data_IF_542957924756
#
_entry.id   IF_542957924756
#
_cell.length_a   1.000
_cell.length_b   1.000
_cell.length_c   1.000
_cell.angle_alpha   90.00
_cell.angle_beta   90.00
_cell.angle_gamma   90.00
#
_symmetry.space_group_name_H-M   'P 1'
#
loop_
_entity.id
_entity.type
_entity.pdbx_description
1 polymer ?
#
# COMPACT_ATOMS: atom_id res chain seq x y z
N UNK A 1 8.10 -10.98 -17.70
CA UNK A 1 7.69 -9.79 -17.99
C UNK A 1 6.52 -10.49 -19.26
N UNK A 2 6.99 -10.87 -19.88
CA UNK A 2 5.90 -11.72 -21.57
C UNK A 2 4.80 -12.32 -20.99
N UNK A 3 4.87 -13.11 -20.17
CA UNK A 3 4.12 -14.05 -19.63
C UNK A 3 2.77 -12.95 -18.96
N UNK A 4 3.26 -12.25 -17.98
CA UNK A 4 2.46 -11.06 -17.42
C UNK A 4 1.64 -10.26 -18.24
N UNK A 5 2.74 -9.46 -19.41
CA UNK A 5 1.95 -8.83 -20.13
C UNK A 5 0.60 -9.37 -21.25
N UNK A 6 1.22 -10.50 -21.64
CA UNK A 6 -0.14 -11.33 -22.49
C UNK A 6 -0.95 -11.93 -21.57
N UNK A 7 -0.85 -11.99 -19.85
CA UNK A 7 -2.31 -12.33 -19.64
C UNK A 7 -3.00 -11.20 -18.49
N UNK A 8 -2.03 -9.90 -18.57
CA UNK A 8 -2.94 -8.91 -17.63
C UNK A 8 -2.64 -7.83 -18.21
N UNK A 9 -2.12 -7.66 -19.39
CA UNK A 9 -1.33 -5.95 -20.03
C UNK A 9 -0.42 -5.78 -19.56
N UNK A 10 -0.18 -4.60 -20.15
CA UNK A 10 1.47 -3.72 -20.05
C UNK A 10 1.43 -2.65 -19.26
N UNK A 11 -0.08 -2.28 -19.04
CA UNK A 11 0.13 -0.52 -18.12
C UNK A 11 0.70 -0.38 -16.71
N UNK A 12 1.00 -1.92 -16.15
CA UNK A 12 1.37 -2.00 -14.45
C UNK A 12 2.55 -2.92 -14.59
N UNK A 13 3.06 -2.96 -15.10
CA UNK A 13 4.62 -3.58 -15.53
C UNK A 13 6.06 -3.23 -16.44
N UNK A 14 6.70 -2.90 -15.49
CA UNK A 14 8.03 -2.57 -16.28
C UNK A 14 9.38 -2.98 -15.78
N UNK A 15 9.97 -3.35 -17.09
CA UNK A 15 10.84 -4.53 -17.64
C UNK A 15 12.20 -3.16 -17.53
N UNK A 16 13.15 -3.72 -16.29
CA UNK A 16 14.53 -2.88 -16.69
C UNK A 16 15.48 -3.31 -17.28
N UNK A 17 15.51 -2.64 -18.11
CA UNK A 17 16.54 -2.57 -19.23
C UNK A 17 17.68 -3.16 -18.69
N UNK A 18 18.20 -3.38 -17.77
CA UNK A 18 19.38 -4.24 -17.17
C UNK A 18 18.92 -5.37 -16.70
N UNK A 19 18.69 -6.28 -17.40
CA UNK A 19 17.87 -7.57 -17.30
C UNK A 19 18.02 -8.30 -16.19
N UNK A 20 19.76 -8.51 -15.98
CA UNK A 20 20.45 -8.99 -15.06
C UNK A 20 21.47 -8.60 -14.53
N UNK A 21 21.07 -8.84 -12.76
CA UNK A 21 22.05 -8.32 -11.98
C UNK A 21 22.80 -8.84 -11.54
N UNK A 22 24.23 -9.01 -11.62
CA UNK A 22 24.72 -9.86 -11.46
C UNK A 22 26.44 -9.15 -10.15
N UNK A 23 26.11 -7.70 -10.00
CA UNK A 23 26.80 -7.00 -9.24
C UNK A 23 26.20 -5.74 -8.97
N UNK A 24 26.68 -5.44 -7.87
CA UNK A 24 26.41 -4.02 -7.06
C UNK A 24 26.69 -2.32 -8.04
N UNK A 25 27.50 -2.60 -9.40
CA UNK A 25 27.54 -1.90 -10.27
C UNK A 25 25.65 -1.64 -10.75
N UNK A 26 25.74 -3.42 -11.43
CA UNK A 26 24.16 -3.56 -11.98
C UNK A 26 22.83 -2.95 -11.09
N UNK A 27 22.93 -3.50 -10.09
CA UNK A 27 22.36 -2.90 -8.77
C UNK A 27 22.12 -1.20 -8.62
N UNK A 28 22.95 -0.82 -8.96
CA UNK A 28 23.12 0.64 -8.79
C UNK A 28 22.22 1.58 -9.93
N UNK A 29 22.77 0.66 -11.19
CA UNK A 29 22.17 1.06 -13.24
C UNK A 29 20.99 1.03 -12.35
N UNK A 30 20.18 -0.39 -12.15
CA UNK A 30 18.82 -0.82 -12.12
C UNK A 30 18.21 0.07 -11.01
N UNK A 31 18.76 0.40 -10.05
CA UNK A 31 17.67 1.78 -9.07
C UNK A 31 17.74 2.79 -9.77
N UNK A 32 18.98 3.22 -10.82
CA UNK A 32 18.37 4.85 -11.39
C UNK A 32 17.15 4.39 -12.37
N UNK A 33 17.68 3.85 -12.96
CA UNK A 33 16.53 3.22 -13.93
C UNK A 33 15.59 3.24 -13.60
N UNK A 34 14.95 2.10 -12.46
CA UNK A 34 13.47 1.92 -11.89
C UNK A 34 12.84 3.50 -11.49
N UNK A 35 13.97 4.12 -11.05
CA UNK A 35 13.62 5.59 -10.24
C UNK A 35 12.93 6.73 -11.36
N UNK A 36 13.60 6.21 -12.71
CA UNK A 36 13.48 7.41 -13.63
C UNK A 36 12.44 6.80 -14.89
N UNK A 37 12.26 5.43 -14.68
CA UNK A 37 10.51 4.89 -14.74
C UNK A 37 9.40 5.23 -13.66
N UNK A 38 9.47 6.21 -12.69
CA UNK A 38 8.55 5.93 -11.56
C UNK A 38 8.03 4.78 -11.45
N UNK A 39 8.86 3.68 -11.26
CA UNK A 39 8.48 2.32 -10.36
C UNK A 39 8.10 2.64 -8.63
N UNK A 40 6.99 2.30 -8.62
CA UNK A 40 6.84 1.91 -6.88
C UNK A 40 6.46 0.93 -5.94
N UNK A 41 6.76 -0.25 -6.83
CA UNK A 41 7.10 -1.33 -6.60
C UNK A 41 7.82 -2.14 -7.33
N UNK A 42 8.72 -3.25 -6.51
CA UNK A 42 9.53 -3.87 -7.09
C UNK A 42 9.44 -5.38 -7.33
N UNK A 43 9.73 -6.14 -8.32
CA UNK A 43 9.63 -7.74 -8.19
C UNK A 43 11.23 -7.94 -8.35
N UNK A 44 11.81 -8.76 -7.79
CA UNK A 44 13.42 -9.33 -7.70
C UNK A 44 13.12 -10.66 -8.53
N UNK A 45 13.15 -11.05 -9.76
CA UNK A 45 12.92 -12.59 -9.94
C UNK A 45 14.36 -13.18 -10.40
N UNK A 46 14.25 -14.67 -9.84
CA UNK A 46 15.86 -15.09 -9.07
C UNK A 46 15.58 -16.01 -10.35
N UNK A 47 16.13 -15.87 -11.64
CA UNK A 47 15.83 -16.94 -12.56
C UNK A 47 16.89 -17.85 -12.65
N UNK A 48 18.27 -17.70 -11.49
CA UNK A 48 19.35 -18.50 -11.26
C UNK A 48 19.12 -18.43 -10.06
N UNK A 49 20.77 -18.94 -8.91
CA UNK A 49 21.21 -18.83 -8.08
C UNK A 49 21.24 -17.30 -7.47
N UNK A 50 21.71 -16.48 -8.41
CA UNK A 50 22.30 -15.18 -8.14
C UNK A 50 23.02 -14.60 -7.21
N UNK A 51 23.69 -13.26 -7.17
CA UNK A 51 24.58 -12.75 -6.14
C UNK A 51 23.42 -11.80 -5.17
N UNK A 52 23.77 -13.13 -4.22
CA UNK A 52 23.10 -12.98 -2.76
C UNK A 52 22.85 -11.38 -1.84
N UNK A 53 24.36 -10.46 -2.63
CA UNK A 53 24.50 -9.20 -2.09
C UNK A 53 23.62 -8.57 -2.83
N UNK A 54 23.52 -8.25 -4.45
CA UNK A 54 23.04 -7.23 -4.89
C UNK A 54 21.79 -7.59 -5.28
N UNK A 55 20.98 -8.02 -5.07
CA UNK A 55 19.52 -8.83 -5.13
C UNK A 55 18.89 -8.43 -3.62
N UNK A 56 19.45 -8.57 -2.51
CA UNK A 56 18.64 -7.94 -1.20
C UNK A 56 19.55 -6.21 -1.27
N UNK A 57 20.25 -5.92 -1.58
CA UNK A 57 20.57 -4.23 -1.32
C UNK A 57 19.58 -3.82 -2.42
N UNK A 58 19.39 -3.98 -3.87
CA UNK A 58 18.31 -3.75 -4.82
C UNK A 58 17.14 -3.64 -3.94
N UNK A 59 16.22 -4.54 -2.74
CA UNK A 59 15.87 -4.37 -2.17
C UNK A 59 15.48 -3.12 -1.09
N UNK A 60 16.90 -3.35 -0.24
CA UNK A 60 17.26 -2.59 0.60
C UNK A 60 16.86 -1.01 0.60
N UNK A 61 17.45 -0.46 -0.89
CA UNK A 61 17.50 0.66 -1.40
C UNK A 61 16.53 1.24 -2.15
N UNK A 62 15.50 0.25 -2.98
CA UNK A 62 14.42 0.57 -3.39
C UNK A 62 13.21 1.32 -2.08
N UNK A 63 12.85 2.70 -2.59
CA UNK A 63 12.05 2.93 -1.67
C UNK A 63 10.74 2.41 -1.95
N UNK A 64 10.05 1.95 -1.49
CA UNK A 64 8.49 1.13 -2.44
C UNK A 64 8.59 -0.52 -1.67
N UNK A 65 7.60 -0.93 -1.71
CA UNK A 65 7.49 -2.50 -1.57
C UNK A 65 8.30 -3.43 -2.47
N UNK A 66 8.44 -4.70 -1.88
CA UNK A 66 9.33 -5.48 -2.68
C UNK A 66 9.08 -6.79 -2.30
N UNK A 67 9.06 -7.69 -3.37
CA UNK A 67 8.41 -8.81 -4.00
C UNK A 67 9.53 -9.79 -4.35
N UNK A 68 10.15 -10.97 -4.29
CA UNK A 68 10.87 -12.02 -4.28
C UNK A 68 10.57 -13.06 -4.69
N UNK A 69 10.64 -13.76 -6.00
CA UNK A 69 9.78 -14.96 -6.64
C UNK A 69 10.98 -15.41 -7.55
N UNK A 70 11.42 -17.15 -8.21
CA UNK A 70 11.97 -17.07 -8.63
C UNK A 70 11.77 -18.45 -9.41
N UNK A 71 12.35 -18.84 -10.43
CA UNK A 71 12.05 -19.92 -11.57
C UNK A 71 12.02 -21.28 -11.27
N UNK A 72 11.08 -21.73 -11.49
CA UNK A 72 10.83 -23.12 -11.17
C UNK A 72 12.01 -23.81 -12.46
N UNK A 73 12.42 -25.16 -11.47
CA UNK A 73 13.71 -25.87 -11.91
C UNK A 73 13.10 -26.57 -13.07
N UNK A 74 14.13 -26.61 -14.15
CA UNK A 74 13.47 -27.71 -15.46
C UNK A 74 13.26 -29.22 -15.11
N UNK A 75 12.56 -29.92 -15.24
CA UNK A 75 12.83 -31.50 -15.38
C UNK A 75 12.52 -32.31 -16.10
N UNK A 76 13.14 -33.51 -16.14
CA UNK A 76 13.49 -34.80 -17.64
C UNK A 76 12.47 -35.40 -17.47
N UNK A 77 12.10 -35.86 -18.33
CA UNK A 77 10.79 -36.84 -18.94
C UNK A 77 10.68 -38.19 -17.78
N UNK A 78 11.45 -38.18 -16.67
CA UNK A 78 11.60 -39.15 -16.08
C UNK A 78 10.95 -38.58 -13.96
N UNK A 79 11.08 -36.81 -14.45
CA UNK A 79 10.74 -36.50 -13.44
C UNK A 79 12.22 -36.21 -11.98
N UNK A 80 13.37 -36.08 -12.62
CA UNK A 80 14.63 -35.58 -12.17
C UNK A 80 14.89 -34.25 -12.66
N UNK A 81 15.91 -33.40 -11.73
CA UNK A 81 16.62 -32.77 -12.10
C UNK A 81 17.69 -32.57 -13.85
N UNK A 82 17.13 -31.55 -14.50
CA UNK A 82 18.15 -31.43 -15.80
C UNK A 82 19.48 -30.69 -15.33
N UNK A 83 20.80 -31.81 -15.58
CA UNK A 83 21.89 -31.34 -15.70
C UNK A 83 22.24 -30.10 -16.61
N UNK A 84 22.88 -29.02 -15.65
CA UNK A 84 23.02 -27.70 -16.43
C UNK A 84 22.49 -26.96 -16.19
N UNK A 85 21.49 -27.22 -15.69
CA UNK A 85 19.74 -26.09 -15.47
C UNK A 85 20.35 -25.02 -14.03
N UNK A 86 19.26 -24.03 -14.14
CA UNK A 86 19.42 -22.97 -13.21
C UNK A 86 19.25 -24.01 -11.96
N UNK A 87 19.72 -22.94 -10.64
CA UNK A 87 19.71 -23.03 -9.05
C UNK A 87 18.96 -22.07 -8.66
N UNK A 88 17.85 -22.00 -9.06
CA UNK A 88 16.82 -21.00 -8.69
C UNK A 88 16.46 -20.75 -7.28
N UNK A 89 16.03 -21.86 -6.79
CA UNK A 89 15.38 -22.82 -5.75
C UNK A 89 16.74 -22.41 -4.94
N UNK A 90 17.51 -22.61 -4.92
CA UNK A 90 18.61 -22.54 -3.52
C UNK A 90 18.96 -21.09 -3.88
N UNK A 91 19.25 -20.15 -4.93
CA UNK A 91 18.91 -18.41 -4.64
C UNK A 91 17.60 -17.87 -3.52
N UNK A 92 16.79 -18.51 -4.38
CA UNK A 92 15.55 -18.16 -3.19
C UNK A 92 15.79 -18.37 -1.63
N UNK A 93 16.17 -19.97 -1.75
CA UNK A 93 16.82 -19.82 0.01
C UNK A 93 17.48 -18.57 0.22
N UNK A 94 18.73 -18.60 -0.11
CA UNK A 94 19.98 -17.60 0.19
C UNK A 94 19.11 -16.35 0.27
N UNK A 95 18.57 -15.64 -0.86
CA UNK A 95 17.69 -14.48 -0.69
C UNK A 95 17.14 -14.12 0.41
N UNK A 96 15.69 -14.93 0.66
CA UNK A 96 15.51 -15.06 1.55
C UNK A 96 15.70 -14.58 3.39
N UNK A 97 17.21 -15.82 3.13
CA UNK A 97 18.06 -15.52 4.49
C UNK A 97 18.60 -14.17 4.35
N UNK A 98 19.29 -13.60 4.13
CA UNK A 98 20.21 -12.81 3.24
C UNK A 98 18.85 -11.13 3.62
N UNK A 99 18.09 -11.06 3.20
CA UNK A 99 16.53 -10.24 3.71
C UNK A 99 16.23 -9.98 5.01
N UNK A 100 16.56 -11.18 5.37
CA UNK A 100 16.24 -11.22 7.02
C UNK A 100 17.50 -10.54 7.90
N UNK A 101 18.71 -11.11 7.39
CA UNK A 101 20.02 -10.57 7.79
C UNK A 101 20.22 -9.19 7.69
N UNK A 102 19.58 -8.73 6.97
CA UNK A 102 19.51 -6.98 6.85
C UNK A 102 18.73 -6.31 7.00
N UNK A 103 17.62 -6.88 7.88
CA UNK A 103 16.42 -6.35 8.55
C UNK A 103 15.65 -5.74 7.35
N UNK A 104 15.65 -6.10 5.93
CA UNK A 104 14.63 -5.82 4.98
C UNK A 104 13.40 -6.81 4.44
N UNK A 105 12.04 -5.73 4.95
CA UNK A 105 11.34 -6.83 4.62
C UNK A 105 10.67 -6.86 2.96
N UNK A 106 10.63 -8.18 2.43
CA UNK A 106 10.36 -8.12 1.38
C UNK A 106 8.93 -8.98 0.95
N UNK A 107 7.87 -8.56 0.11
CA UNK A 107 6.36 -9.87 0.11
C UNK A 107 7.37 -11.35 -0.41
N UNK A 108 7.44 -12.23 0.23
CA UNK A 108 7.94 -13.70 -0.77
C UNK A 108 5.76 -14.54 -0.34
N UNK A 109 5.88 -14.89 -1.62
CA UNK A 109 4.77 -15.86 -1.62
C UNK A 109 5.28 -17.27 -1.28
N UNK A 110 4.31 -17.67 -0.27
CA UNK A 110 3.70 -18.60 0.14
C UNK A 110 4.72 -20.12 -1.02
N UNK A 111 4.28 -19.82 -1.83
CA UNK A 111 5.05 -20.56 -2.26
C UNK A 111 5.88 -19.80 -4.08
N UNK A 112 7.03 -19.49 -3.52
CA UNK A 112 7.71 -18.55 -4.49
C UNK A 112 8.33 -18.85 -5.79
N UNK A 113 8.27 -20.07 -6.24
CA UNK A 113 8.89 -20.55 -7.17
C UNK A 113 8.21 -21.08 -8.12
N UNK A 114 7.78 -20.77 -9.34
CA UNK A 114 6.59 -21.19 -10.45
C UNK A 114 7.67 -20.79 -11.62
N UNK A 115 6.56 -21.79 -12.80
CA UNK A 115 6.74 -21.04 -14.42
C UNK A 115 6.92 -19.98 -14.59
N UNK A 116 6.76 -19.31 -15.87
CA UNK A 116 6.96 -18.12 -16.04
C UNK A 116 5.27 -17.49 -15.91
N UNK A 117 4.16 -18.73 -16.08
CA UNK A 117 3.08 -17.74 -16.07
C UNK A 117 2.41 -18.27 -14.36
N UNK A 118 2.34 -19.04 -13.57
CA UNK A 118 2.65 -19.05 -12.33
C UNK A 118 3.19 -18.11 -11.38
N UNK A 119 4.78 -17.36 -12.17
CA UNK A 119 5.14 -16.29 -11.75
C UNK A 119 4.45 -15.11 -12.19
N UNK A 120 4.05 -14.54 -13.17
CA UNK A 120 3.26 -13.99 -13.50
C UNK A 120 1.56 -13.67 -12.66
N UNK A 121 1.06 -14.99 -12.77
CA UNK A 121 0.00 -14.58 -11.35
C UNK A 121 0.10 -13.90 -9.56
N UNK A 122 1.23 -14.59 -9.67
CA UNK A 122 2.19 -14.05 -8.16
C UNK A 122 2.38 -12.95 -8.12
N UNK A 123 2.88 -11.74 -9.60
CA UNK A 123 3.08 -10.53 -9.69
C UNK A 123 1.73 -9.52 -9.11
N UNK A 124 0.68 -10.40 -10.25
CA UNK A 124 -0.16 -9.72 -10.57
C UNK A 124 -1.18 -9.86 -9.04
N UNK A 125 -1.23 -11.22 -7.93
CA UNK A 125 -1.22 -11.19 -6.81
C UNK A 125 -0.44 -9.90 -5.64
N UNK A 126 0.84 -9.84 -6.09
CA UNK A 126 1.33 -8.27 -5.27
C UNK A 126 0.88 -7.00 -5.65
N UNK A 127 0.45 -6.70 -6.80
CA UNK A 127 -0.09 -5.34 -7.31
C UNK A 127 -0.88 -4.68 -6.17
N UNK A 128 -1.65 -5.61 -5.58
CA UNK A 128 -2.81 -4.94 -4.58
C UNK A 128 -2.23 -4.74 -2.92
N UNK A 129 -1.13 -5.80 -2.80
CA UNK A 129 -0.74 -6.19 -1.76
C UNK A 129 0.66 -4.04 -1.88
N UNK A 130 0.98 -3.90 -3.00
CA UNK A 130 1.98 -3.09 -2.86
C UNK A 130 1.03 -1.90 -2.88
N UNK A 131 -0.23 -1.84 -3.61
CA UNK A 131 -0.96 -0.83 -3.73
C UNK A 131 -1.30 -0.31 -2.57
N UNK A 132 -1.31 -1.01 -1.38
CA UNK A 132 -2.09 -0.79 0.47
C UNK A 132 -1.17 -0.85 0.59
N UNK A 133 0.08 -1.24 0.43
CA UNK A 133 1.51 -0.85 0.97
C UNK A 133 1.62 0.71 1.20
N UNK A 134 1.42 1.16 0.36
CA UNK A 134 1.99 2.91 -1.06
C UNK A 134 0.97 3.58 -0.12
N UNK A 135 0.03 3.51 -0.24
CA UNK A 135 -1.56 3.95 0.59
C UNK A 135 -1.39 4.13 1.97
N UNK A 136 -0.87 2.75 2.64
CA UNK A 136 -0.81 3.32 4.21
C UNK A 136 0.55 3.95 4.58
N UNK A 137 1.45 4.64 3.48
CA UNK A 137 2.51 5.36 4.23
C UNK A 137 2.33 6.84 3.88
N UNK A 138 0.98 6.65 2.68
CA UNK A 138 0.65 8.04 3.08
C UNK A 138 -0.89 8.58 3.16
N UNK A 139 -0.98 7.84 4.56
CA UNK A 139 -1.96 8.10 5.50
C UNK A 139 -2.00 8.83 6.48
N UNK A 140 -3.04 10.10 6.65
CA UNK A 140 -3.27 11.08 7.33
C UNK A 140 -4.30 10.57 8.29
N UNK A 141 -4.37 10.28 9.92
CA UNK A 141 -5.63 9.87 10.32
C UNK A 141 -5.97 11.19 10.83
N UNK A 142 -6.95 12.24 11.20
CA UNK A 142 -7.17 12.88 11.52
C UNK A 142 -8.53 12.65 12.96
N UNK A 143 -7.75 12.64 14.37
CA UNK A 143 -8.97 12.30 15.27
C UNK A 143 -9.50 13.34 15.96
N UNK A 144 -10.62 13.22 16.11
CA UNK A 144 -11.56 14.24 17.09
C UNK A 144 -11.79 13.12 18.84
N UNK A 145 -11.37 13.56 19.76
CA UNK A 145 -11.07 12.77 20.46
C UNK A 145 -11.31 13.24 22.26
N UNK A 146 -10.74 12.69 23.25
CA UNK A 146 -10.46 11.63 23.01
C UNK A 146 -11.27 10.32 23.05
N UNK A 147 -11.05 8.96 23.13
CA UNK A 147 -11.49 8.04 23.24
C UNK A 147 -12.88 8.31 24.30
N UNK A 148 -13.99 7.40 25.06
CA UNK A 148 -15.17 7.68 25.55
C UNK A 148 -14.73 7.12 26.88
N UNK A 149 -14.00 7.61 27.74
CA UNK A 149 -13.71 7.42 29.15
C UNK A 149 -13.36 6.00 29.18
N UNK A 150 -14.08 5.12 29.47
CA UNK A 150 -13.29 3.78 30.06
C UNK A 150 -12.82 2.99 28.99
N UNK A 151 -13.32 3.40 27.86
CA UNK A 151 -12.45 2.70 26.19
C UNK A 151 -11.03 2.69 25.99
N UNK A 152 -10.40 1.64 27.02
CA UNK A 152 -9.48 1.88 27.05
C UNK A 152 -8.89 1.05 25.87
N UNK A 153 -10.03 -0.10 25.27
CA UNK A 153 -9.48 -0.59 23.51
C UNK A 153 -9.35 0.21 22.56
N UNK A 154 -10.05 1.84 22.81
CA UNK A 154 -10.15 2.35 21.75
C UNK A 154 -8.71 3.18 21.83
N UNK A 155 -7.65 3.44 22.18
CA UNK A 155 -6.39 3.99 22.10
C UNK A 155 -5.56 3.41 20.79
N UNK A 156 -5.00 4.18 20.03
CA UNK A 156 -4.93 3.63 19.09
C UNK A 156 -3.26 3.66 19.68
N UNK A 157 -2.38 2.42 18.89
CA UNK A 157 -0.96 2.53 19.08
C UNK A 157 0.12 2.90 18.12
N UNK A 158 -0.03 4.76 18.41
CA UNK A 158 0.37 5.70 17.72
C UNK A 158 1.93 5.36 17.28
N UNK A 159 2.65 4.79 17.96
CA UNK A 159 3.53 4.33 17.76
C UNK A 159 4.20 3.09 16.80
N UNK A 160 3.07 2.41 16.55
CA UNK A 160 2.96 1.37 15.69
C UNK A 160 2.52 1.99 14.50
N UNK A 161 1.33 3.03 14.36
CA UNK A 161 1.25 3.73 13.15
C UNK A 161 2.28 4.52 12.53
N UNK A 162 2.84 5.50 13.29
CA UNK A 162 4.28 6.04 12.94
C UNK A 162 5.34 4.71 12.02
N UNK A 163 5.42 3.52 12.56
CA UNK A 163 5.87 2.95 12.44
C UNK A 163 5.75 2.44 10.47
N UNK A 164 4.41 2.47 10.43
CA UNK A 164 4.08 1.71 8.98
C UNK A 164 3.89 3.02 7.67
N UNK A 165 4.17 4.78 8.59
CA UNK A 165 4.79 5.66 7.69
C UNK A 165 3.17 6.40 7.68
N UNK A 166 1.93 6.13 8.58
CA UNK A 166 0.78 6.86 8.79
C UNK A 166 0.94 7.91 10.11
N UNK A 167 0.76 9.06 9.52
CA UNK A 167 0.37 10.83 9.84
C UNK A 167 -0.89 10.65 11.26
N UNK A 168 -0.47 10.70 12.08
CA UNK A 168 -1.72 11.44 13.09
C UNK A 168 -1.82 12.59 13.53
N UNK A 169 -2.79 13.43 13.59
CA UNK A 169 -3.59 14.49 13.82
C UNK A 169 -4.45 14.18 15.09
N UNK A 170 -4.60 14.95 16.48
CA UNK A 170 -4.76 14.48 17.07
C UNK A 170 -5.78 16.13 17.75
N UNK A 171 -7.04 15.86 18.25
CA UNK A 171 -7.90 17.13 17.97
C UNK A 171 -9.28 16.82 18.99
N UNK A 172 -9.91 18.07 19.51
CA UNK A 172 -10.61 17.87 20.45
C UNK A 172 -12.08 18.31 19.68
N UNK A 173 -12.92 17.56 20.28
CA UNK A 173 -14.34 17.53 20.01
C UNK A 173 -14.67 19.05 19.93
N UNK A 174 -14.11 19.99 20.89
CA UNK A 174 -14.44 21.18 20.99
C UNK A 174 -13.94 22.03 19.28
N UNK A 175 -12.67 21.63 18.92
CA UNK A 175 -12.48 22.04 17.95
C UNK A 175 -13.56 21.80 16.59
N UNK A 176 -14.22 20.86 16.72
CA UNK A 176 -14.89 20.21 15.42
C UNK A 176 -16.29 20.75 15.84
N UNK A 177 -16.54 21.02 17.02
CA UNK A 177 -17.94 21.84 17.49
C UNK A 177 -18.13 23.30 16.82
N UNK A 178 -16.77 23.96 17.36
CA UNK A 178 -15.92 24.96 16.85
C UNK A 178 -16.51 25.25 15.17
N UNK A 179 -15.95 24.39 14.23
CA UNK A 179 -16.13 24.31 13.51
C UNK A 179 -17.22 23.82 12.31
N UNK A 180 -17.69 23.09 13.24
CA UNK A 180 -18.97 22.94 12.74
C UNK A 180 -20.17 24.54 12.29
N UNK A 181 -20.29 24.51 13.50
CA UNK A 181 -20.56 25.97 13.96
C UNK A 181 -20.38 27.22 12.74
N UNK A 182 -18.84 27.28 12.66
CA UNK A 182 -19.14 27.94 11.50
C UNK A 182 -19.70 27.51 10.02
N UNK A 183 -19.46 26.81 10.14
CA UNK A 183 -20.33 25.92 8.67
C UNK A 183 -21.99 26.44 8.54
N UNK A 184 -22.41 27.08 9.68
CA UNK A 184 -24.22 27.11 9.43
C UNK A 184 -24.47 28.29 8.78
N UNK A 185 -25.70 27.67 7.65
CA UNK A 185 -25.89 28.34 6.81
C UNK A 185 -24.67 28.32 5.32
N UNK A 186 -24.18 27.64 5.39
CA UNK A 186 -22.90 27.64 4.47
C UNK A 186 -23.95 27.13 2.85
N UNK A 187 -23.52 27.97 1.66
CA UNK A 187 -24.17 27.76 0.77
C UNK A 187 -24.46 25.99 -0.18
N UNK A 188 -23.58 25.37 0.54
CA UNK A 188 -23.17 24.00 -0.07
C UNK A 188 -24.56 23.13 0.68
N UNK A 189 -24.97 23.16 1.75
CA UNK A 189 -25.79 22.69 2.25
C UNK A 189 -26.77 22.12 1.77
N UNK A 190 -27.81 22.40 0.40
CA UNK A 190 -28.92 21.96 -0.08
C UNK A 190 -28.46 21.30 -0.72
N UNK A 191 -27.54 21.48 -1.89
CA UNK A 191 -27.03 20.07 -2.80
C UNK A 191 -26.29 19.35 -1.94
N UNK A 192 -25.43 18.98 -0.93
CA UNK A 192 -25.19 18.12 -0.22
C UNK A 192 -25.56 17.21 0.18
N UNK A 193 -26.79 17.94 0.77
CA UNK A 193 -28.30 16.89 1.77
C UNK A 193 -29.06 16.44 0.74
N UNK A 194 -29.14 17.05 -0.44
CA UNK A 194 -29.80 16.33 -1.81
C UNK A 194 -29.12 15.19 -2.64
N UNK A 195 -27.56 15.19 -2.35
CA UNK A 195 -26.95 14.62 -2.87
C UNK A 195 -26.88 12.90 -1.71
N UNK A 196 -27.16 13.14 -0.72
CA UNK A 196 -27.34 12.20 0.32
C UNK A 196 -28.63 11.62 0.50
N UNK A 197 -29.65 12.74 0.01
CA UNK A 197 -31.15 11.89 -0.24
C UNK A 197 -31.07 11.12 -1.45
N UNK A 198 -30.93 11.14 -2.30
CA UNK A 198 -30.74 10.46 -3.46
C UNK A 198 -29.80 9.08 -3.53
N UNK A 199 -28.34 9.31 -2.98
CA UNK A 199 -27.81 7.88 -1.95
C UNK A 199 -28.24 7.17 -1.29
N UNK A 200 -28.83 7.50 -0.11
CA UNK A 200 -29.68 6.65 0.86
C UNK A 200 -30.87 6.35 0.43
N UNK A 201 -31.47 7.21 -0.94
CA UNK A 201 -33.00 6.51 -1.23
C UNK A 201 -33.75 6.62 -0.27
N UNK A 202 -35.06 5.13 -0.35
CA UNK A 202 -36.13 4.40 0.31
C UNK A 202 -35.22 4.30 1.92
N UNK A 203 -34.13 3.73 1.82
CA UNK A 203 -33.07 3.24 3.09
C UNK A 203 -33.40 4.47 3.83
N UNK A 204 -33.28 6.25 3.87
CA UNK A 204 -33.54 6.99 4.42
C UNK A 204 -34.82 7.03 5.38
N UNK A 205 -34.54 6.45 6.68
CA UNK A 205 -36.02 6.62 7.64
C UNK A 205 -36.16 8.36 8.28
N UNK A 206 -34.64 8.80 8.40
CA UNK A 206 -34.81 10.15 9.25
C UNK A 206 -34.14 11.50 8.32
N UNK A 207 -35.36 11.87 7.01
CA UNK A 207 -34.80 13.13 6.25
C UNK A 207 -34.74 14.40 6.93
N UNK A 208 -35.34 14.48 7.79
CA UNK A 208 -34.78 16.07 8.62
C UNK A 208 -33.69 16.09 9.49
N UNK A 209 -32.61 15.63 9.17
CA UNK A 209 -31.23 15.71 9.50
C UNK A 209 -30.23 15.82 8.71
N UNK A 210 -30.60 15.45 7.29
CA UNK A 210 -30.22 15.16 6.38
C UNK A 210 -28.91 16.69 6.08
N UNK A 211 -29.89 18.50 6.16
CA UNK A 211 -29.11 19.54 6.18
C UNK A 211 -27.90 19.72 7.50
N UNK A 212 -28.26 19.05 8.65
CA UNK A 212 -27.07 18.81 9.77
C UNK A 212 -26.18 17.54 9.33
N UNK A 213 -26.28 17.00 8.82
CA UNK A 213 -25.44 15.95 8.09
C UNK A 213 -24.28 16.31 7.35
N UNK A 214 -24.83 17.00 6.40
CA UNK A 214 -24.51 17.80 5.03
C UNK A 214 -23.64 18.46 5.81
N UNK A 215 -23.93 19.83 6.61
CA UNK A 215 -23.16 20.72 7.44
C UNK A 215 -21.84 19.63 8.07
N UNK A 216 -22.30 18.89 8.61
CA UNK A 216 -21.07 18.18 9.16
C UNK A 216 -20.31 17.75 7.94
N UNK A 217 -20.69 17.02 6.95
CA UNK A 217 -19.83 16.32 5.88
C UNK A 217 -18.84 17.63 5.24
N UNK A 218 -19.81 19.13 5.22
CA UNK A 218 -18.47 20.23 4.57
C UNK A 218 -17.89 20.31 5.38
N UNK A 219 -18.05 20.29 6.98
CA UNK A 219 -17.23 20.96 7.91
C UNK A 219 -15.69 19.88 7.78
N UNK A 220 -16.34 18.46 7.78
CA UNK A 220 -14.88 17.53 7.84
C UNK A 220 -14.19 17.57 6.90
N UNK A 221 -14.54 17.79 5.48
CA UNK A 221 -14.22 17.99 4.50
C UNK A 221 -13.41 19.06 3.90
N UNK A 222 -13.64 20.31 4.65
CA UNK A 222 -12.96 21.17 5.08
C UNK A 222 -11.72 21.22 5.73
N UNK A 223 -11.95 20.89 6.86
CA UNK A 223 -10.77 20.19 7.74
C UNK A 223 -9.86 19.15 7.01
N UNK A 224 -10.30 18.13 6.51
CA UNK A 224 -9.39 17.86 5.71
C UNK A 224 -8.43 18.28 4.84
N UNK A 225 -8.77 19.22 4.03
CA UNK A 225 -8.30 20.40 2.87
C UNK A 225 -7.41 20.86 3.82
N UNK A 226 -7.81 21.44 5.33
CA UNK A 226 -6.71 23.00 5.95
C UNK A 226 -5.51 21.73 6.49
N UNK A 227 -5.87 20.56 6.87
CA UNK A 227 -5.05 19.48 7.62
C UNK A 227 -4.49 18.83 7.20
N UNK A 228 -4.71 18.39 6.03
CA UNK A 228 -3.88 16.50 5.13
C UNK A 228 -2.57 17.34 4.47
N UNK A 229 -1.92 18.26 4.58
CA UNK A 229 -0.57 18.29 4.67
C UNK A 229 0.12 18.05 3.07
N UNK A 230 1.11 16.94 3.24
CA UNK A 230 1.82 16.45 2.02
C UNK A 230 0.65 14.83 1.55
N UNK A 231 0.03 14.54 2.84
CA UNK A 231 -0.52 13.28 2.53
C UNK A 231 -1.76 13.00 1.55
N UNK A 232 -1.27 12.03 0.44
CA UNK A 232 -2.37 11.82 -0.28
C UNK A 232 -3.79 11.22 0.01
N UNK A 233 -4.16 10.50 1.30
CA UNK A 233 -5.11 9.90 1.69
C UNK A 233 -5.51 10.44 3.40
N UNK A 234 -6.52 10.52 3.61
CA UNK A 234 -6.91 11.02 4.26
C UNK A 234 -7.86 10.43 4.98
N UNK A 235 -8.27 9.88 6.50
CA UNK A 235 -9.28 9.07 6.80
C UNK A 235 -9.56 9.97 8.54
N UNK A 236 -10.96 10.14 8.74
CA UNK A 236 -10.93 10.98 10.09
C UNK A 236 -11.50 9.68 11.21
N UNK A 237 -11.46 9.46 12.26
CA UNK A 237 -11.79 9.10 13.58
C UNK A 237 -12.56 9.53 14.56
N UNK A 238 -13.51 9.63 15.04
CA UNK A 238 -14.41 9.94 15.53
C UNK A 238 -14.57 9.43 17.09
N UNK A 239 -14.90 9.74 17.72
CA UNK A 239 -15.95 8.69 18.86
C UNK A 239 -17.70 8.54 19.11
N UNK A 240 -18.10 7.74 18.97
CA UNK A 240 -19.06 7.28 18.65
C UNK A 240 -20.69 7.68 19.67
N UNK A 241 -20.44 8.27 20.28
CA UNK A 241 -21.23 9.24 21.19
C UNK A 241 -20.37 10.17 22.65
N UNK A 242 -21.26 10.74 23.12
CA UNK A 242 -21.21 12.61 22.12
C UNK A 242 -20.85 13.56 22.90
N UNK A 243 -20.28 14.07 21.71
CA UNK A 243 -19.99 16.11 21.91
C UNK A 243 -21.34 16.47 21.53
N UNK A 244 -22.35 15.80 20.29
CA UNK A 244 -22.88 17.16 19.43
C UNK A 244 -23.57 16.16 18.72
#
# INVERSE_FOLDING_TARGET
>A
VEAYTKKYGSDNIYECPICIVESEIHMVQALEDIKKAGCNALVVYLGNFGPEISETLLAKHFDGPSMFIAAAEETSANGGLVQGRGDAYCGMLNASYNLKLRNVRAYIPEYPIGTADECADMIHEFAPIARAIIAVRDLKIISFGPRPQNFLACNAPIKQLYNLGVEIEENSELDLFEAYNKHAGDPRIPDVAKDMAEELGAGNKKPEVLEKLAQYEITLLDWVEAHKGYKKYVTIAGKCWPAF
#
